data_IF_090276420508
#
_entry.id   IF_090276420508
#
_cell.length_a   1.000
_cell.length_b   1.000
_cell.length_c   1.000
_cell.angle_alpha   90.00
_cell.angle_beta   90.00
_cell.angle_gamma   90.00
#
_symmetry.space_group_name_H-M   'P 1'
#
loop_
_entity.id
_entity.type
_entity.pdbx_description
1 polymer ?
#
# COMPACT_ATOMS: atom_id res chain seq x y z
N UNK A 1 -6.44 -30.05 -21.06
CA UNK A 1 -5.60 -29.77 -21.87
C UNK A 1 -6.04 -28.45 -22.71
N UNK A 2 -5.82 -27.23 -21.89
CA UNK A 2 -6.09 -25.59 -22.76
C UNK A 2 -5.74 -24.50 -21.42
N UNK A 3 -6.40 -25.34 -20.02
CA UNK A 3 -6.10 -24.22 -19.20
C UNK A 3 -5.01 -24.69 -18.43
N UNK A 4 -4.06 -25.44 -18.30
CA UNK A 4 -2.37 -25.42 -18.39
C UNK A 4 -1.87 -24.58 -18.68
N UNK A 5 -1.72 -24.08 -20.42
CA UNK A 5 -1.18 -23.41 -20.72
C UNK A 5 -0.95 -22.04 -20.63
N UNK A 6 -1.85 -21.35 -19.64
CA UNK A 6 -1.91 -20.03 -19.35
C UNK A 6 -1.04 -19.94 -18.39
N UNK A 7 -1.31 -20.69 -16.97
CA UNK A 7 -0.90 -20.80 -15.97
C UNK A 7 0.62 -21.19 -15.36
N UNK A 8 0.90 -19.89 -14.58
CA UNK A 8 2.48 -19.57 -14.28
C UNK A 8 2.97 -20.39 -13.78
N UNK A 9 4.23 -21.32 -13.86
CA UNK A 9 4.57 -22.27 -12.64
C UNK A 9 4.40 -22.60 -11.23
N UNK A 10 4.28 -21.33 -10.93
CA UNK A 10 3.86 -21.30 -8.86
C UNK A 10 2.19 -21.67 -9.03
N UNK A 11 1.72 -20.73 -10.02
CA UNK A 11 0.18 -21.11 -9.56
C UNK A 11 -0.07 -22.73 -9.64
N UNK A 12 0.66 -23.34 -10.70
CA UNK A 12 0.47 -24.79 -11.22
C UNK A 12 1.04 -25.38 -10.09
N UNK A 13 2.16 -25.14 -9.64
CA UNK A 13 2.58 -25.91 -8.26
C UNK A 13 2.03 -25.17 -6.81
N UNK A 14 0.85 -24.58 -6.90
CA UNK A 14 -0.18 -24.38 -5.63
C UNK A 14 0.90 -23.51 -4.92
N UNK A 15 2.03 -22.78 -5.30
CA UNK A 15 2.85 -22.10 -4.74
C UNK A 15 2.33 -20.23 -4.73
N UNK A 16 2.59 -19.54 -3.72
CA UNK A 16 2.32 -18.02 -3.71
C UNK A 16 3.28 -17.36 -2.66
N UNK A 17 4.04 -16.95 -3.57
CA UNK A 17 4.84 -15.76 -3.36
C UNK A 17 4.70 -14.16 -3.52
N UNK A 18 5.73 -13.08 -3.09
CA UNK A 18 5.71 -11.97 -3.26
C UNK A 18 6.44 -11.80 -3.76
N UNK A 19 7.62 -11.25 -4.69
CA UNK A 19 8.80 -11.10 -5.28
C UNK A 19 8.47 -9.79 -6.12
N UNK A 20 9.95 -9.63 -5.94
CA UNK A 20 10.60 -7.99 -6.52
C UNK A 20 10.97 -7.68 -7.55
N UNK A 21 10.17 -7.10 -8.15
CA UNK A 21 10.59 -7.29 -9.78
C UNK A 21 11.36 -6.10 -10.31
N UNK A 22 11.47 -5.14 -9.03
CA UNK A 22 12.22 -3.99 -9.35
C UNK A 22 13.22 -3.87 -8.05
N UNK A 23 13.70 -5.03 -7.88
CA UNK A 23 15.39 -4.68 -7.49
C UNK A 23 16.45 -3.93 -6.90
N UNK A 24 16.16 -3.36 -8.76
CA UNK A 24 17.25 -2.64 -8.61
C UNK A 24 17.10 -1.31 -7.94
N UNK A 25 16.26 -0.93 -7.99
CA UNK A 25 16.12 0.37 -7.01
C UNK A 25 14.73 0.30 -5.45
N UNK A 26 14.00 -1.07 -5.68
CA UNK A 26 12.90 -1.46 -4.13
C UNK A 26 13.84 -1.64 -3.81
N UNK A 27 14.58 -1.78 -2.01
CA UNK A 27 15.06 -2.18 -1.58
C UNK A 27 13.79 -3.08 -0.47
N UNK A 28 14.09 -4.39 0.13
CA UNK A 28 13.43 -4.82 0.71
C UNK A 28 12.28 -4.16 2.04
N UNK A 29 13.67 -3.60 2.69
CA UNK A 29 13.31 -2.50 3.73
C UNK A 29 12.28 -1.41 2.96
N UNK A 30 12.51 -1.41 2.18
CA UNK A 30 11.83 0.13 1.58
C UNK A 30 12.67 1.24 1.73
N UNK A 31 12.40 2.58 2.08
CA UNK A 31 12.49 4.00 2.44
C UNK A 31 12.25 4.29 4.01
N UNK A 32 13.57 3.45 5.23
CA UNK A 32 13.09 4.06 5.95
C UNK A 32 13.10 5.07 6.64
N UNK A 33 13.66 6.11 5.95
CA UNK A 33 13.48 7.29 6.30
C UNK A 33 12.60 7.94 6.10
N UNK A 34 11.80 7.68 4.80
CA UNK A 34 10.50 7.95 4.22
C UNK A 34 9.10 7.38 5.13
N UNK A 35 9.58 5.96 5.35
CA UNK A 35 8.24 5.60 6.37
C UNK A 35 8.41 6.49 7.76
N UNK A 36 9.62 6.79 8.08
CA UNK A 36 9.79 7.40 9.75
C UNK A 36 8.76 8.19 9.53
N UNK A 37 8.94 9.32 8.38
CA UNK A 37 8.34 10.65 8.12
C UNK A 37 6.89 10.36 8.13
N UNK A 38 6.70 9.61 6.95
CA UNK A 38 5.19 9.37 6.90
C UNK A 38 4.35 9.23 8.34
N UNK A 39 4.99 8.00 9.19
CA UNK A 39 4.42 7.56 10.61
C UNK A 39 4.11 8.79 11.29
N UNK A 40 5.08 9.89 11.37
CA UNK A 40 4.76 10.69 12.56
C UNK A 40 4.10 12.02 11.80
N UNK A 41 4.00 12.20 10.27
CA UNK A 41 2.86 13.44 10.30
C UNK A 41 1.43 12.33 9.95
N UNK A 42 1.34 11.91 9.49
CA UNK A 42 0.30 11.28 9.07
C UNK A 42 -0.24 9.75 9.75
N UNK A 43 -1.77 9.77 10.05
CA UNK A 43 -2.34 8.94 10.59
C UNK A 43 -3.33 7.97 9.41
N UNK A 44 -3.34 6.91 9.70
CA UNK A 44 -4.22 6.06 8.89
C UNK A 44 -6.16 6.57 9.38
N UNK A 45 -6.63 6.03 8.27
CA UNK A 45 -7.86 6.80 8.53
C UNK A 45 -8.91 5.15 8.88
N UNK A 46 -9.98 4.97 9.60
CA UNK A 46 -10.62 3.59 9.57
C UNK A 46 -11.21 3.44 7.88
N UNK A 47 -11.93 4.62 7.36
CA UNK A 47 -12.50 4.48 6.01
C UNK A 47 -11.93 5.58 5.13
N UNK A 48 -11.93 5.11 3.86
CA UNK A 48 -11.96 6.42 2.79
C UNK A 48 -12.74 6.05 1.68
N UNK A 49 -12.95 7.03 1.05
CA UNK A 49 -13.70 7.04 -0.29
C UNK A 49 -13.03 6.61 -1.25
N UNK A 50 -12.79 5.91 -2.46
CA UNK A 50 -12.07 5.69 -3.00
C UNK A 50 -12.73 6.29 -4.42
N UNK A 51 -12.98 7.00 -5.48
CA UNK A 51 -14.04 7.78 -6.27
C UNK A 51 -13.65 6.45 -7.34
N UNK A 52 -15.30 6.29 -7.27
CA UNK A 52 -15.72 5.19 -8.40
C UNK A 52 -15.09 3.73 -8.03
N UNK A 53 -14.58 3.35 -6.49
CA UNK A 53 -14.60 2.23 -6.08
C UNK A 53 -15.35 2.22 -4.40
N UNK A 54 -16.35 2.78 -3.95
CA UNK A 54 -16.53 3.13 -2.64
C UNK A 54 -15.49 3.36 -1.44
N UNK A 55 -16.07 3.12 -0.41
CA UNK A 55 -15.31 3.06 0.83
C UNK A 55 -14.63 1.95 1.14
N UNK A 56 -13.47 2.37 1.36
CA UNK A 56 -12.06 0.94 1.91
C UNK A 56 -11.82 1.44 3.08
N UNK A 57 -11.81 0.19 3.72
CA UNK A 57 -11.34 0.43 5.73
C UNK A 57 -9.65 0.53 4.86
N UNK A 58 -9.35 1.32 6.21
CA UNK A 58 -7.73 1.63 6.62
C UNK A 58 -6.89 2.11 5.31
N UNK A 59 -7.81 2.40 4.13
CA UNK A 59 -7.17 2.95 3.03
C UNK A 59 -6.70 4.02 2.54
N UNK A 60 -6.72 5.33 3.62
CA UNK A 60 -6.79 6.57 3.52
C UNK A 60 -5.74 7.23 4.82
N UNK A 61 -5.45 8.46 4.84
CA UNK A 61 -4.51 8.97 5.79
C UNK A 61 -4.87 10.72 5.89
N UNK A 62 -4.96 10.63 7.47
CA UNK A 62 -5.11 11.89 7.95
C UNK A 62 -3.63 12.48 8.21
N UNK A 63 -4.05 13.82 8.00
CA UNK A 63 -2.69 14.61 9.20
C UNK A 63 -2.90 14.02 10.67
N UNK A 64 -1.21 13.94 11.36
CA UNK A 64 -1.60 13.26 12.57
C UNK A 64 -1.98 14.88 13.45
N UNK A 65 -2.22 13.99 14.52
CA UNK A 65 -2.72 14.96 16.21
C UNK A 65 -1.52 16.20 16.15
N UNK A 66 -0.16 14.70 16.32
CA UNK A 66 1.12 16.45 16.48
C UNK A 66 1.26 17.99 15.61
N UNK A 67 0.54 17.23 13.86
CA UNK A 67 0.59 18.48 13.23
C UNK A 67 -1.28 19.32 12.62
N UNK A 68 -1.79 18.91 13.51
CA UNK A 68 -3.03 19.17 13.10
C UNK A 68 -3.21 20.67 12.85
N UNK A 69 -2.07 21.43 13.37
CA UNK A 69 -1.94 23.37 12.85
C UNK A 69 -2.05 23.22 11.66
N UNK A 70 -1.31 22.34 10.66
CA UNK A 70 -0.88 22.51 9.90
C UNK A 70 -1.94 21.80 8.60
N UNK A 71 -2.77 21.19 8.65
CA UNK A 71 -3.60 20.65 7.86
C UNK A 71 -5.02 21.35 8.10
N UNK A 72 -5.54 21.76 6.37
CA UNK A 72 -6.94 21.93 6.12
C UNK A 72 -7.34 20.69 5.74
N UNK A 73 -8.29 19.94 6.28
CA UNK A 73 -8.61 18.21 6.16
C UNK A 73 -8.83 18.02 4.61
N UNK A 74 -7.70 17.15 4.25
CA UNK A 74 -8.00 15.91 3.16
C UNK A 74 -6.80 15.34 3.19
N UNK A 75 -5.97 14.88 3.05
CA UNK A 75 -5.12 13.71 2.50
C UNK A 75 -5.62 12.13 2.05
N UNK A 76 -4.91 11.43 1.05
CA UNK A 76 -5.78 10.20 0.43
C UNK A 76 -5.88 9.07 1.49
#
# INVERSE_FOLDING_TARGET
MLIDQYTSGAIARGEARVENQYSRVVRDGGNPAALRLLNRVFATRDTFEWRGLGWMPYSGMGISEEFAALGRRAVI
#
